data_IF_296489663469
#
_entry.id   IF_296489663469
#
_cell.length_a   1.000
_cell.length_b   1.000
_cell.length_c   1.000
_cell.angle_alpha   90.00
_cell.angle_beta   90.00
_cell.angle_gamma   90.00
#
_symmetry.space_group_name_H-M   'P 1'
#
loop_
_entity.id
_entity.type
_entity.pdbx_description
1 polymer ?
#
# COMPACT_ATOMS: atom_id res chain seq x y z
N UNK A 1 -14.37 -34.02 -33.94
CA UNK A 1 -13.54 -33.84 -33.25
C UNK A 1 -12.20 -33.44 -33.67
N UNK A 2 -11.70 -31.92 -33.80
CA UNK A 2 -10.34 -31.76 -34.85
C UNK A 2 -9.73 -31.96 -33.65
N UNK A 3 -8.69 -32.64 -33.63
CA UNK A 3 -6.83 -32.46 -33.10
C UNK A 3 -6.10 -32.04 -34.00
N UNK A 4 -6.38 -31.53 -34.74
CA UNK A 4 -5.35 -31.31 -36.04
C UNK A 4 -4.47 -29.84 -35.83
N UNK A 5 -4.63 -28.69 -34.72
CA UNK A 5 -4.76 -27.14 -34.84
C UNK A 5 -3.74 -27.05 -34.20
N UNK A 6 -2.64 -27.88 -33.14
CA UNK A 6 -1.66 -27.63 -32.80
C UNK A 6 -0.20 -28.18 -33.34
N UNK A 7 -0.03 -29.03 -33.93
CA UNK A 7 0.75 -29.61 -34.76
C UNK A 7 2.40 -28.54 -35.09
N UNK A 8 2.05 -27.47 -35.20
CA UNK A 8 2.92 -26.34 -35.22
C UNK A 8 3.82 -25.87 -34.62
N UNK A 9 3.95 -26.03 -33.49
CA UNK A 9 4.83 -25.66 -32.07
C UNK A 9 5.07 -27.12 -31.27
N UNK A 10 6.15 -27.20 -31.60
CA UNK A 10 6.93 -28.34 -30.67
C UNK A 10 6.62 -27.99 -28.66
N UNK A 11 6.70 -28.52 -28.21
CA UNK A 11 6.77 -28.79 -26.85
C UNK A 11 7.62 -27.50 -26.26
N UNK A 12 8.81 -27.91 -26.62
CA UNK A 12 10.24 -27.35 -25.99
C UNK A 12 10.32 -25.52 -26.61
N UNK A 13 9.71 -25.46 -27.80
CA UNK A 13 9.40 -24.04 -28.30
C UNK A 13 8.59 -23.15 -27.72
N UNK A 14 7.71 -24.26 -27.16
CA UNK A 14 6.68 -23.05 -26.34
C UNK A 14 7.04 -22.92 -24.92
N UNK A 15 7.74 -24.06 -24.20
CA UNK A 15 8.68 -23.78 -23.40
C UNK A 15 9.69 -22.83 -23.39
N UNK A 16 10.39 -22.85 -24.26
CA UNK A 16 11.76 -21.96 -24.61
C UNK A 16 10.95 -20.56 -24.36
N UNK A 17 9.63 -20.46 -25.22
CA UNK A 17 8.52 -19.03 -25.43
C UNK A 17 8.00 -18.72 -24.00
N UNK A 18 7.56 -19.57 -23.05
CA UNK A 18 6.95 -19.59 -22.00
C UNK A 18 8.51 -18.74 -20.77
N UNK A 19 9.90 -19.50 -21.19
CA UNK A 19 10.58 -18.84 -20.17
C UNK A 19 10.85 -17.67 -20.67
N UNK A 20 11.39 -17.06 -21.74
CA UNK A 20 11.42 -15.74 -22.13
C UNK A 20 10.52 -14.47 -22.18
N UNK A 21 8.88 -15.39 -21.77
CA UNK A 21 7.79 -14.19 -21.47
C UNK A 21 8.04 -14.13 -19.98
N UNK A 22 8.24 -14.95 -19.14
CA UNK A 22 8.40 -15.16 -17.76
C UNK A 22 9.31 -13.54 -17.48
N UNK A 23 11.09 -13.64 -18.26
CA UNK A 23 12.04 -13.45 -17.58
C UNK A 23 11.83 -12.14 -18.12
N UNK A 24 11.00 -11.40 -19.33
CA UNK A 24 10.90 -10.60 -19.85
C UNK A 24 9.86 -9.67 -18.69
N UNK A 25 8.37 -10.54 -18.40
CA UNK A 25 8.05 -10.14 -17.54
C UNK A 25 8.42 -9.75 -16.04
N UNK A 26 9.20 -10.13 -15.52
CA UNK A 26 10.35 -10.49 -14.59
C UNK A 26 10.99 -8.87 -14.15
N UNK A 27 11.11 -8.81 -15.72
CA UNK A 27 12.19 -7.31 -15.92
C UNK A 27 10.77 -6.04 -15.61
N UNK A 28 9.85 -6.40 -15.98
CA UNK A 28 8.66 -5.48 -15.93
C UNK A 28 8.11 -5.16 -17.08
N UNK A 29 8.02 -6.04 -18.36
CA UNK A 29 8.32 -5.84 -19.56
C UNK A 29 6.55 -6.57 -19.85
N UNK A 30 5.52 -6.01 -20.12
CA UNK A 30 4.23 -6.73 -20.13
C UNK A 30 4.60 -7.76 -21.45
N UNK A 31 4.09 -8.77 -21.87
CA UNK A 31 4.18 -9.46 -22.77
C UNK A 31 2.88 -9.84 -23.53
N UNK A 32 1.98 -9.11 -23.08
CA UNK A 32 0.82 -9.05 -23.24
C UNK A 32 -0.18 -7.97 -24.04
N UNK A 33 0.68 -7.05 -23.47
CA UNK A 33 0.12 -5.80 -24.91
C UNK A 33 1.66 -4.54 -25.73
N UNK A 34 1.40 -4.32 -26.67
CA UNK A 34 1.97 -3.46 -27.62
C UNK A 34 2.38 -2.17 -26.84
N UNK A 35 2.53 -1.73 -25.55
CA UNK A 35 2.65 -0.71 -24.36
C UNK A 35 4.13 -0.59 -24.63
N UNK A 36 4.79 0.51 -25.00
CA UNK A 36 6.10 1.14 -24.16
C UNK A 36 5.22 1.63 -22.77
N UNK A 37 5.49 0.66 -21.48
CA UNK A 37 4.90 0.87 -20.49
C UNK A 37 5.77 1.73 -19.90
N UNK A 38 5.62 2.79 -18.95
CA UNK A 38 6.21 3.38 -17.99
C UNK A 38 7.25 2.36 -17.52
N UNK A 39 8.26 2.92 -17.37
CA UNK A 39 9.41 1.65 -16.29
C UNK A 39 9.41 1.35 -15.15
N UNK A 40 8.87 -0.01 -14.90
CA UNK A 40 9.03 -0.57 -13.21
C UNK A 40 9.65 0.50 -11.87
N UNK A 41 11.11 1.05 -12.35
CA UNK A 41 11.59 2.02 -11.70
C UNK A 41 11.45 3.76 -12.03
N UNK A 42 10.33 4.30 -12.27
CA UNK A 42 10.02 5.81 -12.32
C UNK A 42 10.12 6.03 -11.07
N UNK A 43 10.23 7.77 -10.81
CA UNK A 43 10.33 8.02 -9.44
C UNK A 43 9.30 7.75 -8.47
N UNK A 44 8.21 7.96 -8.80
CA UNK A 44 7.05 7.19 -8.27
C UNK A 44 7.11 5.76 -7.74
N UNK A 45 6.99 5.18 -8.56
CA UNK A 45 7.73 3.36 -8.25
C UNK A 45 8.73 3.67 -7.16
N UNK A 46 9.59 4.15 -8.09
CA UNK A 46 10.85 3.79 -6.39
C UNK A 46 10.49 4.39 -5.05
N UNK A 47 10.03 5.64 -4.58
CA UNK A 47 9.26 5.97 -4.08
C UNK A 47 8.30 5.32 -2.72
N UNK A 48 7.45 4.37 -4.26
CA UNK A 48 6.39 3.67 -3.90
C UNK A 48 7.16 2.22 -2.70
N UNK A 49 8.05 1.95 -3.74
CA UNK A 49 9.06 0.66 -3.54
C UNK A 49 9.49 1.04 -2.12
N UNK A 50 10.42 1.99 -1.88
CA UNK A 50 10.87 2.09 -1.10
C UNK A 50 10.27 2.25 0.19
N UNK A 51 9.36 3.09 0.48
CA UNK A 51 8.33 3.25 1.27
C UNK A 51 7.26 1.82 1.76
N UNK A 52 7.10 0.68 0.92
CA UNK A 52 6.88 -0.63 0.88
C UNK A 52 7.45 -1.31 1.96
N UNK A 53 8.76 -0.88 1.51
CA UNK A 53 10.54 -1.87 2.06
C UNK A 53 10.68 -1.51 3.25
N UNK A 54 10.34 -0.06 4.14
CA UNK A 54 10.61 0.14 5.06
C UNK A 54 9.55 -0.08 6.45
N UNK A 55 8.14 0.10 5.42
CA UNK A 55 7.06 -0.47 6.59
C UNK A 55 6.70 -1.47 6.56
N UNK A 56 7.55 -2.69 5.79
CA UNK A 56 7.31 -4.14 5.81
C UNK A 56 6.23 -4.63 4.74
N UNK A 57 5.68 -4.04 4.42
CA UNK A 57 4.81 -4.37 3.32
C UNK A 57 5.16 -5.11 2.29
N UNK A 58 6.05 -4.58 1.62
CA UNK A 58 6.65 -5.72 0.53
C UNK A 58 6.32 -6.18 -0.54
N UNK A 59 5.26 -5.63 -1.27
CA UNK A 59 4.18 -5.92 -2.32
C UNK A 59 4.65 -7.37 -3.29
N UNK A 60 6.18 -6.99 -3.43
CA UNK A 60 6.97 -8.36 -4.64
C UNK A 60 6.59 -8.16 -6.16
N UNK A 61 5.49 -6.58 -6.47
CA UNK A 61 5.26 -6.53 -7.49
C UNK A 61 6.45 -6.08 -8.79
N UNK A 62 7.62 -5.45 -7.97
CA UNK A 62 9.07 -4.84 -8.10
C UNK A 62 10.21 -4.92 -6.76
N UNK A 63 10.90 -5.56 -7.28
CA UNK A 63 12.29 -5.95 -6.24
C UNK A 63 13.29 -6.02 -7.46
N UNK A 64 14.42 -5.33 -6.08
CA UNK A 64 15.80 -5.42 -7.26
C UNK A 64 16.59 -6.32 -7.79
N UNK A 65 16.21 -6.65 -9.09
CA UNK A 65 16.91 -7.91 -9.78
C UNK A 65 18.46 -7.82 -9.67
N UNK A 66 19.39 -6.47 -9.98
CA UNK A 66 20.94 -6.96 -9.77
C UNK A 66 21.45 -7.06 -8.59
N UNK A 67 22.43 -7.53 -8.74
CA UNK A 67 23.20 -8.11 -7.25
C UNK A 67 23.67 -7.08 -6.56
N UNK A 68 23.90 -5.74 -6.71
CA UNK A 68 24.00 -4.62 -6.29
C UNK A 68 22.90 -3.90 -5.78
N UNK A 69 21.77 -3.86 -6.30
CA UNK A 69 20.64 -3.59 -6.06
C UNK A 69 20.03 -4.24 -4.64
N UNK A 70 20.12 -5.46 -4.50
CA UNK A 70 19.81 -6.53 -3.65
C UNK A 70 20.79 -6.33 -2.68
N UNK A 71 21.86 -5.44 -2.70
CA UNK A 71 22.93 -5.95 -1.49
C UNK A 71 22.59 -4.61 -0.93
N UNK A 72 22.23 -3.35 -1.42
CA UNK A 72 21.14 -1.89 -1.28
C UNK A 72 19.98 -2.13 -0.48
N UNK A 73 19.19 -2.75 -0.88
CA UNK A 73 17.61 -2.78 -0.65
C UNK A 73 18.45 -3.46 0.99
N UNK A 74 18.98 -4.38 0.97
CA UNK A 74 19.38 -5.05 2.43
C UNK A 74 19.96 -4.00 3.33
N UNK A 75 20.46 -3.36 2.93
CA UNK A 75 21.09 -2.36 3.86
C UNK A 75 20.32 -1.11 4.26
N UNK A 76 19.71 -0.80 3.22
CA UNK A 76 18.25 -0.02 3.14
C UNK A 76 17.63 -0.29 4.13
N UNK A 77 16.70 -1.92 4.39
CA UNK A 77 15.67 -2.54 5.51
C UNK A 77 16.85 -2.01 6.48
N UNK A 78 17.75 -2.68 6.93
CA UNK A 78 18.38 -2.65 8.04
C UNK A 78 18.21 -1.53 9.05
N UNK A 79 18.64 -0.19 8.46
CA UNK A 79 18.38 1.47 9.15
C UNK A 79 17.19 1.75 8.98
N UNK A 80 16.05 1.74 7.58
CA UNK A 80 14.92 2.32 7.47
C UNK A 80 13.87 1.46 8.23
N UNK A 81 13.50 0.75 8.53
CA UNK A 81 13.01 -0.34 9.75
C UNK A 81 12.94 0.17 10.87
N UNK A 82 14.00 0.32 11.57
CA UNK A 82 14.18 0.76 12.74
C UNK A 82 13.69 1.99 13.28
N UNK A 83 14.11 2.91 12.08
CA UNK A 83 14.48 4.85 12.09
C UNK A 83 12.21 4.78 12.26
N UNK A 84 11.73 3.81 10.73
CA UNK A 84 10.62 3.53 10.82
C UNK A 84 9.30 3.70 11.96
N UNK A 85 9.69 2.21 12.68
CA UNK A 85 9.53 2.19 14.13
C UNK A 85 9.75 3.34 15.17
N UNK A 86 10.65 4.21 15.32
CA UNK A 86 10.89 4.35 16.21
C UNK A 86 9.58 6.35 15.30
N UNK A 87 9.80 6.30 14.34
CA UNK A 87 8.71 7.41 13.38
C UNK A 87 7.60 7.37 14.06
N UNK A 88 7.16 6.03 14.04
CA UNK A 88 5.93 5.18 14.18
C UNK A 88 5.20 5.96 15.73
N UNK A 89 6.19 5.43 16.61
CA UNK A 89 6.21 5.55 17.87
C UNK A 89 5.83 6.67 18.17
N UNK A 90 7.12 7.53 18.06
CA UNK A 90 6.62 9.21 18.03
C UNK A 90 5.03 10.04 17.27
N UNK A 91 4.28 9.54 16.37
CA UNK A 91 3.50 9.78 15.99
C UNK A 91 1.69 8.96 16.79
N UNK A 92 2.50 7.93 17.36
CA UNK A 92 1.18 6.93 18.37
C UNK A 92 1.15 8.14 19.88
N UNK A 93 2.54 8.61 19.97
CA UNK A 93 2.19 9.88 21.21
C UNK A 93 1.95 10.88 21.13
N UNK A 94 1.54 11.41 19.84
CA UNK A 94 1.36 12.68 19.11
C UNK A 94 0.42 12.73 18.90
N UNK A 95 -0.53 11.15 18.84
CA UNK A 95 -2.00 11.68 18.84
C UNK A 95 -2.57 10.87 19.95
N UNK A 96 -1.74 10.45 20.81
CA UNK A 96 -2.44 10.10 22.38
C UNK A 96 -3.08 11.45 22.54
N UNK A 97 -2.17 12.87 22.76
CA UNK A 97 -2.47 13.91 23.14
C UNK A 97 -4.18 14.10 23.35
N UNK A 98 -4.67 14.70 21.78
CA UNK A 98 -6.03 15.00 21.59
C UNK A 98 -7.09 13.37 21.74
N UNK A 99 -6.32 12.18 21.74
CA UNK A 99 -7.98 10.80 22.17
C UNK A 99 -7.92 11.78 23.70
N UNK A 100 -7.01 12.15 24.52
CA UNK A 100 -6.88 12.03 25.87
C UNK A 100 -7.57 13.05 26.24
N UNK A 101 -7.65 14.38 25.45
CA UNK A 101 -8.07 15.46 25.59
C UNK A 101 -9.92 14.75 25.34
N UNK A 102 -10.45 14.18 24.31
CA UNK A 102 -11.48 13.61 23.75
C UNK A 102 -12.22 12.61 25.22
N UNK A 103 -10.89 12.17 25.59
CA UNK A 103 -11.50 11.37 26.49
C UNK A 103 -12.07 12.19 27.87
N UNK A 104 -11.10 13.06 28.55
CA UNK A 104 -11.76 14.35 29.09
C UNK A 104 -12.97 14.87 28.86
N UNK A 105 -13.63 15.32 27.78
CA UNK A 105 -14.41 15.82 27.13
C UNK A 105 -15.56 15.22 27.30
N UNK A 106 -15.39 13.95 26.70
CA UNK A 106 -16.64 12.79 27.28
C UNK A 106 -16.84 12.61 28.60
N UNK A 107 -15.68 12.52 29.26
CA UNK A 107 -15.89 12.52 30.57
C UNK A 107 -16.62 13.56 31.52
N UNK A 108 -16.51 14.62 30.93
CA UNK A 108 -17.44 16.11 31.91
C UNK A 108 -18.72 15.83 31.01
N UNK A 109 -18.95 14.98 29.76
CA UNK A 109 -20.44 15.64 29.57
C UNK A 109 -21.46 14.46 30.07
N UNK A 110 -20.94 13.31 29.84
CA UNK A 110 -20.99 11.80 30.19
C UNK A 110 -20.81 11.01 32.00
N UNK A 111 -19.99 12.06 32.58
CA UNK A 111 -19.62 11.07 33.88
C UNK A 111 -20.54 11.09 35.15
N UNK A 112 -21.63 12.33 34.93
CA UNK A 112 -22.54 12.43 35.16
C UNK A 112 -24.09 10.75 35.09
N UNK A 113 -23.48 10.28 34.10
CA UNK A 113 -25.05 9.48 33.59
C UNK A 113 -24.15 7.97 33.52
N UNK A 114 -23.35 7.89 33.70
CA UNK A 114 -22.23 6.82 32.81
C UNK A 114 -21.34 6.42 33.97
N UNK A 115 -21.08 4.83 34.33
CA UNK A 115 -19.46 4.46 34.92
C UNK A 115 -18.21 4.80 34.32
N UNK A 116 -17.31 5.37 35.10
CA UNK A 116 -16.15 5.70 34.46
C UNK A 116 -15.44 4.58 33.51
N UNK A 117 -16.19 3.07 33.65
CA UNK A 117 -15.78 2.15 32.54
C UNK A 117 -16.35 2.06 31.27
N UNK A 118 -17.46 2.17 31.14
CA UNK A 118 -18.47 2.14 30.15
C UNK A 118 -17.80 3.57 29.01
N UNK A 119 -17.44 4.76 29.82
CA UNK A 119 -17.13 6.00 29.18
C UNK A 119 -15.85 5.73 28.31
N UNK A 120 -14.74 4.53 28.76
CA UNK A 120 -13.79 4.43 28.59
C UNK A 120 -14.00 3.29 27.27
N UNK A 121 -15.05 2.39 27.57
CA UNK A 121 -15.28 1.88 26.19
C UNK A 121 -15.99 2.27 25.18
N UNK A 122 -16.78 3.79 25.47
CA UNK A 122 -17.52 4.35 24.34
C UNK A 122 -16.24 5.07 23.72
N UNK A 123 -15.22 5.93 24.37
CA UNK A 123 -14.18 6.06 23.52
C UNK A 123 -13.28 5.15 23.03
N UNK A 124 -13.07 4.17 23.11
CA UNK A 124 -12.02 3.05 22.82
C UNK A 124 -13.42 2.89 21.09
N UNK A 125 -14.45 2.35 21.41
CA UNK A 125 -15.35 2.17 20.13
C UNK A 125 -15.05 3.22 18.88
N UNK A 126 -15.57 4.56 19.58
CA UNK A 126 -15.34 6.22 18.76
C UNK A 126 -14.08 5.98 18.25
N UNK A 127 -12.80 6.14 18.80
CA UNK A 127 -11.73 5.97 18.33
C UNK A 127 -11.28 5.03 17.14
N UNK A 128 -11.56 3.51 17.74
CA UNK A 128 -11.42 2.54 16.83
C UNK A 128 -12.39 2.40 15.32
N UNK A 129 -13.69 3.16 15.81
CA UNK A 129 -14.44 3.08 14.38
C UNK A 129 -13.96 4.73 13.93
N UNK A 130 -13.50 5.90 14.21
CA UNK A 130 -13.11 6.58 13.31
C UNK A 130 -11.84 6.48 12.33
N UNK A 131 -10.97 5.61 13.21
CA UNK A 131 -9.74 5.31 12.15
C UNK A 131 -10.39 3.74 11.52
N UNK A 132 -10.62 3.60 11.92
CA UNK A 132 -10.90 2.35 10.60
C UNK A 132 -11.98 2.94 9.48
N UNK A 133 -12.95 4.04 9.44
CA UNK A 133 -13.55 4.80 8.75
C UNK A 133 -12.45 5.38 7.93
N UNK A 134 -11.58 6.51 8.23
CA UNK A 134 -10.26 7.06 7.88
C UNK A 134 -9.52 6.26 6.92
N UNK A 135 -8.93 5.52 7.55
CA UNK A 135 -7.62 4.48 7.28
C UNK A 135 -8.49 3.39 6.17
N UNK A 136 -9.13 2.85 6.62
CA UNK A 136 -9.96 1.52 5.51
C UNK A 136 -11.01 2.08 4.70
N UNK A 137 -11.96 2.67 5.14
CA UNK A 137 -13.53 2.55 4.19
C UNK A 137 -13.36 3.64 3.45
N UNK A 138 -12.62 5.03 3.51
CA UNK A 138 -12.91 6.43 2.88
C UNK A 138 -11.71 6.14 1.96
N UNK A 139 -10.91 5.61 2.18
CA UNK A 139 -9.42 5.40 0.85
C UNK A 139 -10.48 4.20 0.19
N UNK A 140 -10.92 3.10 0.66
CA UNK A 140 -11.51 1.97 -0.31
C UNK A 140 -12.55 2.32 -1.31
N UNK A 141 -13.61 3.32 -0.52
CA UNK A 141 -14.40 4.29 -1.52
C UNK A 141 -13.74 4.81 -2.48
N UNK A 142 -12.27 5.59 -2.32
CA UNK A 142 -11.79 6.60 -3.17
C UNK A 142 -11.19 5.58 -4.13
N UNK A 143 -10.44 4.20 -3.99
CA UNK A 143 -10.22 3.25 -4.54
C UNK A 143 -10.99 3.01 -5.95
N UNK A 144 -11.79 2.61 -5.27
CA UNK A 144 -13.02 1.92 -5.89
C UNK A 144 -13.52 2.70 -7.06
N UNK A 145 -13.26 4.07 -7.18
CA UNK A 145 -13.58 4.93 -7.74
C UNK A 145 -12.80 5.41 -8.93
N UNK A 146 -11.25 5.34 -8.31
CA UNK A 146 -9.96 5.80 -9.35
C UNK A 146 -10.05 4.39 -9.65
N UNK A 147 -9.73 3.13 -9.65
CA UNK A 147 -8.99 1.96 -10.29
C UNK A 147 -10.48 1.32 -10.80
N UNK A 148 -10.41 1.30 -12.23
CA UNK A 148 -11.40 0.82 -13.45
C UNK A 148 -12.01 -0.48 -13.13
N UNK A 149 -11.04 -1.49 -12.56
CA UNK A 149 -11.34 -2.46 -12.26
C UNK A 149 -11.76 -3.39 -11.02
N UNK A 150 -11.40 -2.65 -10.09
CA UNK A 150 -11.48 -2.57 -8.59
C UNK A 150 -12.78 -2.45 -7.71
N UNK A 151 -13.33 -3.10 -7.73
CA UNK A 151 -15.01 -3.38 -7.01
C UNK A 151 -14.38 -2.28 -5.69
N UNK A 152 -15.90 -2.51 -4.94
CA UNK A 152 -15.33 -1.86 -3.52
C UNK A 152 -15.24 -2.80 -2.45
N UNK A 153 -15.17 -4.28 -2.78
CA UNK A 153 -14.58 -4.81 -1.91
C UNK A 153 -13.57 -5.21 -2.40
N UNK A 154 -12.62 -5.21 -3.20
CA UNK A 154 -11.16 -5.45 -3.82
C UNK A 154 -10.75 -4.37 -3.19
N UNK A 155 -11.21 -2.91 -3.00
CA UNK A 155 -10.48 -1.79 -2.49
C UNK A 155 -10.62 -1.84 -0.80
N UNK A 156 -11.51 -2.54 -0.57
CA UNK A 156 -11.61 -2.98 1.29
C UNK A 156 -10.74 -3.62 1.22
N UNK A 157 -10.48 -4.77 0.72
CA UNK A 157 -9.15 -5.90 1.11
C UNK A 157 -7.74 -5.45 0.92
N UNK A 158 -7.53 -4.84 -0.36
CA UNK A 158 -6.48 -3.84 -0.37
C UNK A 158 -6.24 -2.92 0.70
N UNK A 159 -6.96 -2.29 1.19
CA UNK A 159 -6.68 -1.29 2.27
C UNK A 159 -6.16 -2.06 3.94
N UNK A 160 -7.13 -3.03 4.23
CA UNK A 160 -7.07 -3.94 4.63
C UNK A 160 -5.57 -4.53 4.58
N UNK A 161 -5.25 -5.49 3.98
CA UNK A 161 -3.80 -6.09 3.39
C UNK A 161 -2.64 -5.25 3.45
N UNK A 162 -2.81 -3.98 2.76
CA UNK A 162 -1.97 -3.18 3.45
C UNK A 162 -1.64 -2.24 4.79
N UNK A 163 -2.79 -2.21 5.09
CA UNK A 163 -2.70 -1.40 6.63
C UNK A 163 -2.00 -2.21 7.33
N UNK A 164 -2.56 -3.39 7.60
CA UNK A 164 -2.09 -4.79 8.37
C UNK A 164 -0.52 -5.04 7.90
N UNK A 165 0.29 -4.85 6.96
CA UNK A 165 1.34 -5.19 6.20
C UNK A 165 1.44 -6.39 5.99
N UNK A 166 0.53 -7.12 5.66
CA UNK A 166 0.44 -8.28 5.05
C UNK A 166 0.95 -8.04 3.40
N UNK A 167 0.56 -7.34 2.51
CA UNK A 167 1.11 -6.79 1.56
C UNK A 167 1.02 -7.56 0.45
N UNK A 168 0.33 -8.58 0.02
CA UNK A 168 0.04 -9.62 -0.96
C UNK A 168 0.47 -9.31 -2.03
N UNK A 169 0.53 -8.15 -2.88
CA UNK A 169 0.56 -7.83 -4.07
C UNK A 169 -0.45 -7.93 -5.09
N UNK A 170 -1.33 -9.01 -4.81
CA UNK A 170 -2.28 -8.98 -5.83
C UNK A 170 -3.42 -7.55 -6.71
N UNK A 171 -3.82 -6.57 -5.08
CA UNK A 171 -3.89 -5.36 -5.85
C UNK A 171 -2.69 -4.50 -5.85
N UNK A 172 -2.58 -3.47 -6.80
CA UNK A 172 -1.50 -2.31 -6.95
C UNK A 172 -2.34 -0.98 -7.39
N UNK A 173 -2.11 0.01 -6.70
CA UNK A 173 -3.09 0.93 -7.12
C UNK A 173 -1.91 1.72 -8.16
N UNK A 174 -2.58 1.57 -8.98
CA UNK A 174 -1.87 2.86 -9.90
C UNK A 174 -1.25 1.78 -11.21
N UNK A 175 -1.49 0.37 -11.41
CA UNK A 175 -0.50 -0.38 -12.23
C UNK A 175 -1.27 -0.97 -13.82
N UNK A 176 -2.37 0.06 -14.32
CA UNK A 176 -2.97 0.09 -15.27
C UNK A 176 -2.24 0.20 -16.53
N UNK A 177 -1.96 -0.42 -17.68
CA UNK A 177 -1.72 0.35 -18.61
C UNK A 177 -2.17 1.19 -18.91
N UNK A 178 -1.88 2.62 -19.28
CA UNK A 178 -2.53 3.78 -19.66
C UNK A 178 -3.41 4.43 -18.35
N UNK A 179 -3.00 4.89 -17.34
CA UNK A 179 -3.46 5.26 -15.96
C UNK A 179 -3.16 6.75 -16.10
N UNK A 180 -3.95 7.73 -16.42
CA UNK A 180 -3.42 8.72 -16.49
C UNK A 180 -3.10 9.56 -14.97
N UNK A 181 -1.64 10.58 -14.89
CA UNK A 181 -1.11 10.85 -13.81
C UNK A 181 -0.27 9.93 -12.76
N UNK A 182 -0.10 8.75 -13.28
CA UNK A 182 0.12 7.67 -12.88
C UNK A 182 1.39 7.78 -11.74
N UNK A 183 2.36 9.02 -11.99
CA UNK A 183 3.28 9.34 -11.12
C UNK A 183 2.67 9.96 -9.72
N UNK A 184 1.92 10.95 -10.16
CA UNK A 184 1.11 11.84 -8.84
C UNK A 184 0.17 10.87 -8.18
N UNK A 185 -0.60 10.04 -8.69
CA UNK A 185 -1.52 9.13 -7.89
C UNK A 185 -0.65 7.98 -7.08
N UNK A 186 0.79 7.40 -7.99
CA UNK A 186 1.39 6.59 -6.53
C UNK A 186 2.60 7.46 -5.63
N UNK A 187 2.49 8.88 -5.81
CA UNK A 187 3.14 9.89 -4.58
C UNK A 187 2.05 9.84 -3.82
N UNK A 188 0.39 10.12 -4.23
CA UNK A 188 -0.34 10.04 -3.19
C UNK A 188 -0.97 9.05 -2.22
N UNK A 189 -0.67 8.00 -3.04
CA UNK A 189 -0.98 6.64 -2.39
C UNK A 189 0.20 6.37 -1.70
N UNK A 190 1.25 6.60 -1.80
CA UNK A 190 2.30 6.33 -0.74
C UNK A 190 1.78 7.31 0.08
N UNK A 191 1.75 9.04 0.18
CA UNK A 191 1.08 9.74 0.85
C UNK A 191 -0.34 9.21 1.87
N UNK A 192 -1.35 8.76 1.10
CA UNK A 192 -1.86 8.01 1.86
C UNK A 192 -1.17 7.03 3.06
N UNK A 193 -0.46 6.33 2.47
CA UNK A 193 0.55 5.40 3.77
C UNK A 193 1.58 6.22 4.41
N UNK A 194 1.88 7.58 4.51
CA UNK A 194 3.05 7.99 4.51
C UNK A 194 2.87 9.45 5.12
N UNK A 195 1.72 10.19 5.08
CA UNK A 195 0.69 11.50 5.22
C UNK A 195 0.42 11.55 6.78
N UNK A 196 0.61 10.66 7.40
CA UNK A 196 0.27 10.46 8.42
C UNK A 196 1.75 10.94 9.17
N UNK A 197 2.47 10.54 8.69
CA UNK A 197 4.17 10.68 9.20
C UNK A 197 5.21 12.06 8.92
N UNK A 198 4.09 12.97 8.54
CA UNK A 198 4.41 14.73 8.99
C UNK A 198 3.94 15.46 9.60
N UNK A 199 4.79 15.41 10.53
CA UNK A 199 3.84 16.75 11.82
C UNK A 199 4.19 17.90 11.21
N UNK A 200 3.01 18.54 10.83
CA UNK A 200 2.90 20.15 10.21
C UNK A 200 3.33 20.69 11.76
N UNK A 201 4.45 21.00 12.09
CA UNK A 201 4.91 22.02 12.33
C UNK A 201 4.65 23.38 11.97
N UNK A 202 3.44 23.96 12.30
CA UNK A 202 3.53 25.40 12.25
C UNK A 202 5.14 26.06 13.08
N UNK A 203 4.85 27.08 12.74
CA UNK A 203 4.86 28.59 12.35
C UNK A 203 5.73 29.99 11.93
N UNK A 204 6.02 30.30 10.99
CA UNK A 204 6.17 31.90 10.79
C UNK A 204 5.31 32.29 9.35
#
# INVERSE_FOLDING_TARGET
MNSNVYNFISDRALEELIEEVVRASNRGVSAAQNVSGEPNWSFGQSLFFSSTVVTTIGYGHVTPLSKGGKVFCMIYAMFGIPLTLVLLSALVERLMIPSTVFLQFLNSRLGHLYQPFNIRVLHLALITSGLVTLFILIPAALFAALEPEWDYLDSLYYCFISLTTVGLGDYIPGDYPNQPYRPLYKVATTGNISTYLVPKYSHL
#
